data_IF_187049052189
#
_entry.id   IF_187049052189
#
_cell.length_a   1.000
_cell.length_b   1.000
_cell.length_c   1.000
_cell.angle_alpha   90.00
_cell.angle_beta   90.00
_cell.angle_gamma   90.00
#
_symmetry.space_group_name_H-M   'P 1'
#
loop_
_entity.id
_entity.type
_entity.pdbx_description
1 polymer ?
#
# COMPACT_ATOMS: atom_id res chain seq x y z
N UNK A 1 3.88 12.88 7.04
CA UNK A 1 2.63 12.65 7.98
C UNK A 1 2.29 11.23 8.18
N UNK A 2 2.07 10.66 7.45
CA UNK A 2 1.89 8.56 7.51
C UNK A 2 3.01 7.79 8.50
N UNK A 3 4.54 7.88 8.17
CA UNK A 3 5.48 7.55 8.78
C UNK A 3 5.79 8.42 9.86
N UNK A 4 5.32 9.58 9.98
CA UNK A 4 5.61 10.27 11.53
C UNK A 4 4.44 9.72 12.46
N UNK A 5 3.38 9.21 11.88
CA UNK A 5 2.08 8.59 12.86
C UNK A 5 2.93 7.08 13.16
N UNK A 6 3.31 6.41 12.16
CA UNK A 6 4.37 5.21 11.89
C UNK A 6 4.97 4.95 13.18
N UNK A 7 6.03 6.19 12.98
CA UNK A 7 6.85 6.22 14.19
C UNK A 7 6.33 7.15 15.68
N UNK A 8 5.30 7.25 15.74
CA UNK A 8 5.03 8.01 17.31
C UNK A 8 3.59 7.31 17.57
N UNK A 9 2.99 6.95 16.67
CA UNK A 9 1.42 6.62 17.26
C UNK A 9 1.14 4.86 17.36
N UNK A 10 2.54 4.07 17.30
CA UNK A 10 1.98 2.73 18.02
C UNK A 10 1.34 2.19 17.23
N UNK A 11 0.77 2.18 16.12
CA UNK A 11 -0.03 1.66 15.57
C UNK A 11 0.93 1.30 14.20
N UNK A 12 0.80 0.06 13.78
CA UNK A 12 0.93 -0.85 12.11
C UNK A 12 0.58 0.03 10.71
N UNK A 13 1.29 0.62 9.95
CA UNK A 13 0.87 1.48 9.20
C UNK A 13 0.90 1.27 8.09
N UNK A 14 0.28 0.70 7.17
CA UNK A 14 0.17 0.34 5.69
C UNK A 14 -0.10 1.21 4.50
N UNK A 15 1.11 1.94 3.84
CA UNK A 15 0.76 3.11 2.88
C UNK A 15 1.64 3.95 2.50
N UNK A 16 1.08 4.79 1.11
CA UNK A 16 -0.20 5.03 0.91
C UNK A 16 -0.49 4.47 -0.46
N UNK A 17 -2.06 4.13 -0.17
CA UNK A 17 -2.29 2.98 -1.35
C UNK A 17 -3.58 4.19 -2.47
N UNK A 18 -2.44 4.19 -3.53
CA UNK A 18 -3.29 5.13 -4.31
C UNK A 18 -4.75 4.34 -4.84
N UNK A 19 -5.74 5.53 -4.84
CA UNK A 19 -6.74 5.18 -5.41
C UNK A 19 -7.17 5.53 -6.93
N UNK A 20 -8.21 5.39 -7.52
CA UNK A 20 -8.67 6.14 -9.00
C UNK A 20 -8.03 5.75 -10.29
N UNK A 21 -6.59 5.01 -10.32
CA UNK A 21 -6.01 4.93 -10.96
C UNK A 21 -6.35 3.35 -11.77
N UNK A 22 -6.12 3.40 -13.27
CA UNK A 22 -6.41 2.35 -14.18
C UNK A 22 -6.43 1.05 -13.74
N UNK A 23 -5.24 0.62 -13.14
CA UNK A 23 -4.61 -0.64 -12.55
C UNK A 23 -3.68 -0.40 -11.08
N UNK A 24 -4.10 -1.39 -10.33
CA UNK A 24 -3.35 -1.18 -9.11
C UNK A 24 -2.14 -0.57 -8.76
N UNK A 25 -2.06 0.49 -8.32
CA UNK A 25 -0.21 0.77 -8.69
C UNK A 25 -0.49 1.65 -7.06
N UNK A 26 0.57 1.16 -6.28
CA UNK A 26 0.98 2.55 -5.27
C UNK A 26 2.63 2.56 -5.51
N UNK A 27 3.05 3.65 -4.34
CA UNK A 27 4.51 4.53 -4.87
C UNK A 27 4.63 4.09 -2.91
N UNK A 28 6.05 3.74 -2.81
CA UNK A 28 7.42 3.56 -1.67
C UNK A 28 7.98 4.65 -1.90
N UNK A 29 8.36 4.99 -0.11
CA UNK A 29 9.04 6.19 -0.16
C UNK A 29 10.38 5.33 -0.49
N UNK A 30 11.83 6.14 -0.29
CA UNK A 30 12.67 6.19 -0.53
C UNK A 30 13.39 5.76 0.72
N UNK A 31 14.11 3.97 0.88
CA UNK A 31 14.12 3.96 2.20
C UNK A 31 13.45 3.27 3.23
N UNK A 32 12.05 2.93 2.49
CA UNK A 32 11.30 2.24 3.02
C UNK A 32 11.52 0.34 3.23
N UNK A 33 11.21 -0.02 4.59
CA UNK A 33 11.35 -1.35 4.80
C UNK A 33 10.76 -2.48 4.13
N UNK A 34 11.87 -3.83 4.23
CA UNK A 34 10.74 -4.69 3.21
C UNK A 34 9.56 -4.40 3.57
N UNK A 35 8.84 -4.80 4.69
CA UNK A 35 7.56 -5.20 4.75
C UNK A 35 6.73 -3.99 4.20
N UNK A 36 7.05 -2.70 4.06
CA UNK A 36 6.52 -1.84 3.34
C UNK A 36 6.23 -2.11 1.91
N UNK A 37 7.54 -2.82 1.01
CA UNK A 37 7.17 -3.18 0.11
C UNK A 37 6.37 -4.30 -0.13
N UNK A 38 5.98 -5.31 0.61
CA UNK A 38 5.37 -6.66 1.06
C UNK A 38 4.20 -6.22 1.29
N UNK A 39 3.73 -5.51 1.81
CA UNK A 39 2.40 -5.15 2.04
C UNK A 39 1.70 -4.35 0.91
N UNK A 40 2.54 -3.49 0.33
CA UNK A 40 1.62 -2.46 -0.64
C UNK A 40 1.88 -3.58 -1.70
N UNK A 41 2.61 -4.43 -2.42
CA UNK A 41 2.58 -5.28 -3.37
C UNK A 41 1.62 -6.25 -3.13
N UNK A 42 1.40 -6.71 -1.84
CA UNK A 42 -0.25 -7.63 -1.71
C UNK A 42 -1.16 -6.93 -1.41
N UNK A 43 -1.67 -5.73 -1.36
CA UNK A 43 -2.55 -4.92 -1.66
C UNK A 43 -3.12 -4.56 -2.93
N UNK A 44 -2.12 -4.37 -3.81
CA UNK A 44 -1.91 -4.18 -5.33
C UNK A 44 -2.54 -5.34 -5.63
N UNK A 45 -1.74 -6.91 -5.50
CA UNK A 45 -2.49 -7.98 -5.85
C UNK A 45 -4.01 -8.10 -5.40
N UNK A 46 -4.20 -7.87 -4.48
CA UNK A 46 -5.46 -8.26 -3.88
C UNK A 46 -6.70 -7.50 -4.55
N UNK A 47 -5.78 -6.25 -4.70
CA UNK A 47 -7.64 -4.93 -5.35
C UNK A 47 -7.27 -5.37 -6.99
N UNK A 48 -5.99 -6.11 -7.73
CA UNK A 48 -6.44 -6.59 -9.08
C UNK A 48 -7.13 -7.40 -9.28
N UNK A 49 -7.23 -8.69 -8.59
CA UNK A 49 -8.18 -10.17 -8.02
C UNK A 49 -9.65 -9.22 -7.84
N UNK A 50 -10.13 -8.29 -6.86
CA UNK A 50 -11.15 -8.17 -6.52
C UNK A 50 -11.61 -7.26 -7.53
N UNK A 51 -11.52 -6.51 -8.52
CA UNK A 51 -11.20 -5.41 -9.94
C UNK A 51 -11.87 -6.99 -10.81
N UNK A 52 -10.78 -7.96 -10.75
CA UNK A 52 -10.83 -8.61 -12.02
C UNK A 52 -12.27 -9.67 -11.78
N UNK A 53 -12.54 -10.17 -10.77
CA UNK A 53 -13.82 -11.30 -10.23
C UNK A 53 -14.71 -10.11 -10.64
N UNK A 54 -14.90 -8.86 -11.41
CA UNK A 54 -16.30 -8.70 -11.71
C UNK A 54 -16.58 -8.64 -13.36
N UNK A 55 -15.15 -8.88 -14.17
CA UNK A 55 -15.43 -9.04 -15.30
C UNK A 55 -15.57 -10.79 -15.53
#
# INVERSE_FOLDING_TARGET
AYKLLDQLGGADVIGPVLLGMAKPVHILQRGCDVEDVLNLATVAAVDWQARSAHI
#
